data_IF_813773935766
#
_entry.id   IF_813773935766
#
_cell.length_a   1.000
_cell.length_b   1.000
_cell.length_c   1.000
_cell.angle_alpha   90.00
_cell.angle_beta   90.00
_cell.angle_gamma   90.00
#
_symmetry.space_group_name_H-M   'P 1'
#
loop_
_entity.id
_entity.type
_entity.pdbx_description
1 polymer ?
#
# COMPACT_ATOMS: atom_id res chain seq x y z
N UNK A 1 -10.29 -12.38 -16.66
CA UNK A 1 -9.53 -12.02 -15.32
C UNK A 1 -9.26 -11.28 -14.59
N UNK A 2 -7.88 -11.05 -15.31
CA UNK A 2 -7.20 -9.62 -14.27
C UNK A 2 -7.91 -8.63 -13.69
N UNK A 3 -8.91 -8.03 -14.83
CA UNK A 3 -10.21 -7.16 -14.51
C UNK A 3 -10.48 -7.55 -13.44
N UNK A 4 -11.53 -8.54 -13.14
CA UNK A 4 -11.97 -8.66 -11.61
C UNK A 4 -11.15 -8.94 -11.15
N UNK A 5 -9.95 -9.55 -10.58
CA UNK A 5 -9.03 -10.03 -9.81
C UNK A 5 -8.41 -8.58 -8.99
N UNK A 6 -8.03 -8.08 -10.67
CA UNK A 6 -7.71 -6.59 -9.65
C UNK A 6 -8.36 -5.69 -9.46
N UNK A 7 -9.88 -5.09 -9.90
CA UNK A 7 -11.01 -4.82 -9.13
C UNK A 7 -11.67 -5.32 -7.92
N UNK A 8 -11.82 -6.62 -8.34
CA UNK A 8 -12.65 -6.95 -6.42
C UNK A 8 -11.80 -6.86 -5.43
N UNK A 9 -10.43 -6.62 -4.95
CA UNK A 9 -10.21 -6.11 -3.62
C UNK A 9 -10.77 -5.20 -3.42
N UNK A 10 -10.73 -4.24 -4.25
CA UNK A 10 -11.13 -2.32 -4.33
C UNK A 10 -12.65 -3.17 -3.42
N UNK A 11 -13.43 -3.61 -4.44
CA UNK A 11 -14.56 -3.07 -3.79
C UNK A 11 -15.15 -4.07 -2.52
N UNK A 12 -14.04 -4.80 -2.10
CA UNK A 12 -14.26 -5.58 -0.67
C UNK A 12 -13.47 -4.40 0.17
N UNK A 13 -12.81 -3.83 0.04
CA UNK A 13 -12.06 -2.77 1.14
C UNK A 13 -13.09 -1.11 1.06
N UNK A 14 -13.74 -0.74 -0.09
CA UNK A 14 -14.80 -0.40 -0.06
C UNK A 14 -16.05 -0.26 0.96
N UNK A 15 -16.53 -1.59 0.62
CA UNK A 15 -17.47 -2.19 1.63
C UNK A 15 -16.92 -2.44 3.26
N UNK A 16 -16.15 -2.77 3.06
CA UNK A 16 -15.25 -3.42 4.72
C UNK A 16 -15.04 -1.81 5.34
N UNK A 17 -14.77 -0.68 4.89
CA UNK A 17 -14.37 0.82 4.77
C UNK A 17 -16.02 1.62 5.60
N UNK A 18 -16.59 1.25 4.43
CA UNK A 18 -18.24 2.11 4.66
C UNK A 18 -18.54 1.51 6.07
N UNK A 19 -18.56 0.00 6.20
CA UNK A 19 -19.00 -0.71 8.04
C UNK A 19 -18.23 -0.55 8.45
N UNK A 20 -16.64 -0.76 8.50
CA UNK A 20 -16.17 -0.23 9.60
C UNK A 20 -16.39 1.12 9.93
N UNK A 21 -16.44 2.22 9.35
CA UNK A 21 -17.15 3.77 9.19
C UNK A 21 -18.41 3.96 10.23
N UNK A 22 -19.48 3.05 9.95
CA UNK A 22 -20.59 2.63 10.49
C UNK A 22 -20.54 1.98 12.08
N UNK A 23 -19.65 1.49 12.60
CA UNK A 23 -19.32 0.90 13.79
C UNK A 23 -19.09 1.91 15.05
N UNK A 24 -19.86 1.99 15.86
CA UNK A 24 -19.63 2.70 17.01
C UNK A 24 -18.76 1.99 17.85
N UNK A 25 -17.25 3.57 17.99
CA UNK A 25 -16.20 3.64 18.55
C UNK A 25 -15.04 3.60 17.40
N UNK A 26 -15.57 4.28 16.19
CA UNK A 26 -14.56 4.30 14.55
C UNK A 26 -13.64 5.34 15.71
N UNK A 27 -14.34 6.21 15.87
CA UNK A 27 -13.14 7.59 16.33
C UNK A 27 -12.05 7.11 17.34
N UNK A 28 -12.59 6.01 18.29
CA UNK A 28 -11.09 5.90 18.84
C UNK A 28 -10.42 4.58 18.00
N UNK A 29 -10.82 4.07 16.77
CA UNK A 29 -9.79 3.20 16.24
C UNK A 29 -9.07 4.22 15.12
N UNK A 30 -9.58 5.44 14.89
CA UNK A 30 -8.69 6.25 14.31
C UNK A 30 -7.58 7.00 14.72
N UNK A 31 -8.55 7.87 16.17
CA UNK A 31 -7.35 8.14 16.95
C UNK A 31 -5.78 7.42 17.50
N UNK A 32 -6.53 6.28 17.57
CA UNK A 32 -4.62 4.80 17.53
C UNK A 32 -4.57 4.72 16.55
N UNK A 33 -4.79 4.75 15.30
CA UNK A 33 -3.86 4.92 14.15
C UNK A 33 -3.52 5.43 13.80
N UNK A 34 -3.89 7.13 14.11
CA UNK A 34 -2.97 8.22 13.72
C UNK A 34 -2.75 8.85 14.90
N UNK A 35 -2.64 8.44 16.43
CA UNK A 35 -1.44 9.02 16.97
C UNK A 35 -0.11 9.17 16.85
N UNK A 36 0.73 10.14 17.02
CA UNK A 36 2.12 9.36 16.34
C UNK A 36 2.83 9.38 17.62
N UNK A 37 3.81 8.74 17.74
CA UNK A 37 4.91 8.18 18.57
C UNK A 37 6.24 8.67 18.17
N UNK A 38 6.42 10.25 18.62
CA UNK A 38 7.62 10.20 17.83
C UNK A 38 8.93 9.56 18.25
N UNK A 39 9.02 8.80 19.57
CA UNK A 39 9.95 8.41 20.21
C UNK A 39 10.24 6.92 19.17
N UNK A 40 9.65 6.33 19.21
CA UNK A 40 9.60 5.27 18.00
C UNK A 40 10.78 5.90 16.71
N UNK A 41 10.63 6.88 16.51
CA UNK A 41 11.77 7.35 15.14
C UNK A 41 12.80 7.10 15.55
N UNK A 42 12.80 7.27 17.04
CA UNK A 42 14.83 6.79 17.18
C UNK A 42 15.33 5.25 17.14
N UNK A 43 14.49 4.92 17.26
CA UNK A 43 14.39 3.08 17.30
C UNK A 43 14.81 2.92 15.64
N UNK A 44 16.17 2.52 14.92
CA UNK A 44 16.82 1.69 14.07
C UNK A 44 15.79 0.92 13.48
N UNK A 45 14.88 0.28 14.14
CA UNK A 45 14.65 -1.07 13.79
C UNK A 45 12.58 -0.76 13.37
N UNK A 46 12.57 0.77 13.36
CA UNK A 46 11.32 1.78 12.79
C UNK A 46 11.61 1.54 11.56
N UNK A 47 13.36 1.90 11.35
CA UNK A 47 13.56 2.28 9.98
C UNK A 47 13.67 1.17 9.24
N UNK A 48 14.40 0.24 9.52
CA UNK A 48 14.57 -1.36 9.07
C UNK A 48 12.85 -1.41 8.37
N UNK A 49 11.94 -1.23 9.53
CA UNK A 49 10.44 -2.41 8.91
C UNK A 49 10.26 -1.44 7.77
N UNK A 50 10.07 -0.20 8.04
CA UNK A 50 10.07 0.58 7.09
C UNK A 50 10.34 0.53 5.46
N UNK A 51 11.74 0.33 5.68
CA UNK A 51 12.08 -0.08 4.16
C UNK A 51 12.18 -1.32 4.03
N UNK A 52 12.64 -2.26 4.61
CA UNK A 52 11.39 -3.70 3.70
C UNK A 52 10.29 -3.53 3.53
N UNK A 53 9.38 -2.27 4.29
CA UNK A 53 7.49 -2.90 3.31
C UNK A 53 8.11 -2.15 2.13
N UNK A 54 8.55 -0.90 1.78
CA UNK A 54 8.98 -0.28 0.48
C UNK A 54 9.27 -1.26 -0.46
N UNK A 55 10.59 -1.99 -0.16
CA UNK A 55 11.17 -2.70 -0.66
C UNK A 55 10.08 -3.71 -1.39
N UNK A 56 9.20 -4.62 -0.25
CA UNK A 56 8.42 -5.85 -0.87
C UNK A 56 6.85 -4.93 -1.47
N UNK A 57 6.46 -4.08 -1.34
CA UNK A 57 5.44 -4.14 -1.96
C UNK A 57 5.80 -3.25 -3.39
N UNK A 58 6.98 -2.56 -3.65
CA UNK A 58 7.91 -2.53 -4.92
C UNK A 58 7.55 -3.78 -5.72
N UNK A 59 8.44 -4.70 -4.91
CA UNK A 59 9.06 -6.25 -5.91
C UNK A 59 10.72 -5.73 -6.43
N UNK A 60 11.39 -4.78 -6.03
CA UNK A 60 12.16 -4.20 -6.99
C UNK A 60 13.08 -5.32 -7.24
N UNK A 61 13.30 -6.25 -6.18
CA UNK A 61 13.87 -7.48 -6.38
C UNK A 61 13.63 -8.65 -7.57
N UNK A 62 12.03 -8.85 -7.73
CA UNK A 62 11.51 -9.73 -8.60
C UNK A 62 10.92 -9.83 -10.32
N UNK A 63 12.27 -8.17 -10.35
CA UNK A 63 12.00 -8.36 -11.75
C UNK A 63 10.83 -7.78 -12.48
N UNK A 64 9.12 -8.23 -11.75
CA UNK A 64 8.30 -7.75 -12.58
C UNK A 64 7.91 -6.50 -12.99
N UNK A 65 8.18 -5.92 -12.44
CA UNK A 65 8.34 -3.89 -13.07
C UNK A 65 9.58 -3.85 -14.32
N UNK A 66 10.32 -4.95 -14.51
CA UNK A 66 11.17 -4.57 -15.73
C UNK A 66 10.74 -5.30 -16.56
N UNK A 67 10.39 -6.80 -16.23
CA UNK A 67 9.37 -7.30 -17.48
C UNK A 67 8.22 -6.68 -17.99
N UNK A 68 7.65 -5.92 -17.28
CA UNK A 68 6.36 -4.87 -17.38
C UNK A 68 7.09 -4.03 -18.27
N UNK A 69 7.76 -3.39 -18.21
CA UNK A 69 8.65 -1.91 -18.44
C UNK A 69 8.93 -2.62 -20.07
N UNK A 70 9.38 -3.99 -20.29
CA UNK A 70 10.19 -4.39 -21.47
C UNK A 70 8.83 -4.40 -22.53
N UNK A 71 7.44 -4.76 -22.13
CA UNK A 71 6.43 -4.83 -23.12
C UNK A 71 5.99 -3.69 -23.48
N UNK A 72 6.50 -2.28 -22.86
CA UNK A 72 6.26 -1.05 -23.09
C UNK A 72 6.68 -0.48 -24.26
N UNK A 73 6.34 -0.22 -25.68
CA UNK A 73 6.72 0.42 -26.47
C UNK A 73 8.08 1.88 -26.25
N UNK A 74 9.02 1.77 -26.98
CA UNK A 74 10.00 2.72 -26.34
C UNK A 74 10.09 4.14 -26.98
N UNK A 75 9.02 4.44 -27.57
CA UNK A 75 8.45 6.04 -27.18
C UNK A 75 7.31 6.38 -26.60
N UNK A 76 7.02 5.55 -25.78
CA UNK A 76 5.76 6.29 -24.42
C UNK A 76 6.84 6.62 -22.81
N UNK A 77 6.55 7.87 -22.74
CA UNK A 77 7.08 8.63 -21.76
C UNK A 77 6.46 7.93 -20.37
N UNK A 78 7.40 7.57 -19.28
CA UNK A 78 7.11 6.75 -18.44
C UNK A 78 6.66 7.56 -16.59
N UNK A 79 7.20 8.86 -17.56
CA UNK A 79 7.05 9.82 -16.44
C UNK A 79 6.19 10.98 -17.35
N UNK A 80 4.61 10.57 -17.00
CA UNK A 80 3.33 11.87 -17.41
C UNK A 80 2.89 12.50 -15.79
#
# INVERSE_FOLDING_TARGET
>A
IVYFTSVFPYVILLILGIRGWMLPGMSNGIYFYMKPDVSRLRETRVWNDAANQIFFILSVTYGGLITLSSYNKFNQSTLG
#
